data_IF_628575698256
#
_entry.id   IF_628575698256
#
_cell.length_a   1.000
_cell.length_b   1.000
_cell.length_c   1.000
_cell.angle_alpha   90.00
_cell.angle_beta   90.00
_cell.angle_gamma   90.00
#
_symmetry.space_group_name_H-M   'P 1'
#
loop_
_entity.id
_entity.type
_entity.pdbx_description
1 polymer ?
#
# COMPACT_ATOMS: atom_id res chain seq x y z
N UNK A 1 -28.16 5.85 64.23
CA UNK A 1 -28.63 6.28 62.56
C UNK A 1 -28.11 5.55 62.03
N UNK A 2 -28.72 4.30 60.93
CA UNK A 2 -28.70 4.49 59.55
C UNK A 2 -27.36 4.06 59.26
N UNK A 3 -26.67 3.20 59.01
CA UNK A 3 -26.73 2.62 57.40
C UNK A 3 -25.99 3.73 56.30
N UNK A 4 -25.10 2.85 54.94
CA UNK A 4 -24.18 2.09 54.87
C UNK A 4 -24.01 2.46 53.54
N UNK A 5 -22.60 1.47 53.03
CA UNK A 5 -21.92 1.16 51.76
C UNK A 5 -21.70 1.98 50.73
N UNK A 6 -20.14 1.31 50.09
CA UNK A 6 -19.86 1.30 48.61
C UNK A 6 -19.24 2.32 47.96
N UNK A 7 -18.15 2.11 46.99
CA UNK A 7 -17.42 2.14 45.77
C UNK A 7 -17.46 3.80 45.47
N UNK A 8 -16.34 4.12 44.61
CA UNK A 8 -15.39 3.65 43.80
C UNK A 8 -14.45 4.41 43.08
N UNK A 9 -13.15 4.22 42.95
CA UNK A 9 -12.46 4.61 41.52
C UNK A 9 -11.69 6.22 41.58
N UNK A 10 -10.81 6.27 41.95
CA UNK A 10 -9.30 6.19 40.93
C UNK A 10 -9.78 6.87 39.91
N UNK A 11 -8.81 8.11 38.93
CA UNK A 11 -8.68 8.74 37.75
C UNK A 11 -7.77 9.71 37.89
N UNK A 12 -6.39 9.10 37.19
CA UNK A 12 -5.18 9.26 36.82
C UNK A 12 -5.54 10.10 35.92
N UNK A 13 -5.38 11.18 35.21
CA UNK A 13 -5.23 11.65 34.07
C UNK A 13 -3.62 11.97 33.78
N UNK A 14 -3.31 11.11 33.08
CA UNK A 14 -1.42 10.92 32.22
C UNK A 14 -1.84 12.03 30.88
N UNK A 15 -1.02 13.16 30.76
CA UNK A 15 -0.81 13.63 29.25
C UNK A 15 0.45 14.06 29.09
N UNK A 16 1.36 12.76 28.23
CA UNK A 16 2.39 12.80 27.50
C UNK A 16 2.23 12.06 26.22
N UNK A 17 2.65 12.26 25.10
CA UNK A 17 2.22 11.94 23.60
C UNK A 17 2.26 10.57 23.38
N UNK A 18 1.72 9.83 22.20
CA UNK A 18 1.84 8.96 21.04
C UNK A 18 3.32 8.92 20.33
N UNK A 19 4.29 8.68 20.68
CA UNK A 19 5.56 8.58 20.84
C UNK A 19 4.94 7.36 19.66
N UNK A 20 5.36 7.35 18.14
CA UNK A 20 5.94 6.61 16.98
C UNK A 20 5.76 5.04 17.66
N UNK A 21 4.60 3.88 17.48
CA UNK A 21 4.97 2.72 17.45
C UNK A 21 5.46 2.17 16.34
N UNK A 22 6.89 2.34 15.89
CA UNK A 22 7.81 1.61 15.67
C UNK A 22 7.73 0.02 16.03
N UNK A 23 7.05 -0.37 14.90
CA UNK A 23 7.08 -2.02 15.13
C UNK A 23 8.64 -2.27 14.71
N UNK A 24 9.10 -2.43 16.54
CA UNK A 24 10.18 -3.55 16.61
C UNK A 24 10.01 -4.68 16.09
N UNK A 25 10.42 -5.29 14.94
CA UNK A 25 9.91 -6.86 15.45
C UNK A 25 10.44 -7.70 16.33
N UNK A 26 9.57 -8.25 16.96
CA UNK A 26 10.12 -9.04 18.13
C UNK A 26 11.00 -10.17 18.09
N UNK A 27 12.23 -10.12 18.17
CA UNK A 27 13.15 -10.86 18.18
C UNK A 27 12.95 -12.64 18.24
N UNK A 28 11.45 -13.02 18.28
CA UNK A 28 10.95 -14.36 18.24
C UNK A 28 10.83 -14.64 16.98
N UNK A 29 10.81 -13.67 15.68
CA UNK A 29 10.38 -14.03 14.29
C UNK A 29 11.58 -14.08 13.80
N UNK A 30 12.64 -14.17 13.99
CA UNK A 30 14.33 -14.42 13.81
C UNK A 30 14.56 -15.55 13.84
N UNK A 31 14.52 -16.39 14.77
CA UNK A 31 14.66 -17.54 14.55
C UNK A 31 13.57 -18.75 14.00
N UNK A 32 12.69 -18.79 13.89
CA UNK A 32 11.82 -19.70 13.05
C UNK A 32 12.12 -19.30 11.80
N UNK A 33 12.61 -18.49 10.79
CA UNK A 33 13.22 -18.00 9.64
C UNK A 33 14.08 -19.15 9.52
N UNK A 34 15.56 -18.56 10.48
CA UNK A 34 16.80 -20.09 10.12
C UNK A 34 16.19 -21.51 10.38
N UNK A 35 15.15 -21.57 11.29
CA UNK A 35 14.96 -23.06 11.51
C UNK A 35 14.07 -23.90 10.33
N UNK A 36 12.93 -22.96 9.85
CA UNK A 36 12.08 -23.70 9.04
C UNK A 36 12.20 -23.10 7.67
N UNK A 37 13.35 -21.85 7.16
CA UNK A 37 13.18 -21.40 5.61
C UNK A 37 11.63 -20.49 5.82
N UNK A 38 10.99 -20.82 6.01
CA UNK A 38 9.65 -20.28 5.78
C UNK A 38 9.57 -18.82 6.58
N UNK A 39 9.04 -17.46 5.98
CA UNK A 39 8.44 -16.34 6.76
C UNK A 39 7.65 -15.97 7.09
N UNK A 40 7.03 -15.85 8.00
CA UNK A 40 6.05 -15.57 9.48
C UNK A 40 5.46 -16.55 9.67
N UNK A 41 4.95 -16.28 11.20
CA UNK A 41 4.07 -17.00 12.43
C UNK A 41 3.24 -17.36 11.45
N UNK A 42 2.26 -17.50 10.82
CA UNK A 42 0.81 -17.42 10.29
C UNK A 42 0.97 -18.24 9.45
N UNK A 43 0.51 -19.67 8.85
CA UNK A 43 0.45 -20.27 7.60
C UNK A 43 -0.40 -19.06 6.64
N UNK A 44 -0.06 -18.93 5.33
CA UNK A 44 -0.70 -18.62 4.76
C UNK A 44 -0.03 -18.62 3.22
N UNK A 45 -1.05 -18.51 2.07
CA UNK A 45 -0.44 -18.43 0.76
C UNK A 45 -0.87 -17.41 0.01
N UNK A 46 -0.58 -17.27 -1.41
CA UNK A 46 -1.47 -16.74 -2.63
C UNK A 46 -2.34 -17.62 -3.42
N UNK A 47 -3.50 -16.53 -3.26
CA UNK A 47 -4.71 -17.09 -3.78
C UNK A 47 -5.34 -16.94 -4.55
N UNK A 48 -5.74 -17.17 -6.00
CA UNK A 48 -6.99 -16.20 -6.90
C UNK A 48 -8.28 -16.05 -6.39
N UNK A 49 -8.65 -15.20 -6.30
CA UNK A 49 -10.54 -14.87 -5.81
C UNK A 49 -11.00 -15.08 -7.19
N UNK A 50 -12.35 -15.23 -7.17
CA UNK A 50 -13.51 -15.39 -7.99
C UNK A 50 -13.31 -14.43 -9.42
N UNK A 51 -12.85 -13.28 -8.99
CA UNK A 51 -12.63 -11.82 -10.31
C UNK A 51 -11.37 -12.32 -10.64
N UNK A 52 -10.56 -13.55 -10.14
CA UNK A 52 -9.08 -13.78 -11.00
C UNK A 52 -7.73 -12.74 -10.51
N UNK A 53 -8.55 -11.55 -9.26
CA UNK A 53 -7.10 -10.84 -8.54
C UNK A 53 -6.76 -12.03 -7.47
N UNK A 54 -5.17 -11.86 -7.50
CA UNK A 54 -4.61 -12.36 -6.26
C UNK A 54 -4.51 -11.88 -5.09
N UNK A 55 -4.70 -12.62 -4.32
CA UNK A 55 -4.48 -11.91 -2.60
C UNK A 55 -4.18 -13.08 -1.99
N UNK A 56 -3.82 -12.86 -0.58
CA UNK A 56 -2.66 -13.30 0.21
C UNK A 56 -3.84 -14.16 1.29
N UNK A 57 -4.13 -15.24 1.00
CA UNK A 57 -4.81 -15.83 2.38
C UNK A 57 -4.47 -16.34 3.48
N UNK A 58 -5.09 -16.24 4.43
CA UNK A 58 -4.39 -15.86 5.66
C UNK A 58 -5.30 -17.45 6.19
N UNK A 59 -4.70 -18.20 6.54
CA UNK A 59 -5.14 -19.46 6.44
C UNK A 59 -5.77 -19.63 8.31
N UNK A 60 -6.25 -20.92 8.65
CA UNK A 60 -7.14 -20.75 10.11
C UNK A 60 -7.06 -22.24 10.53
N UNK A 61 -6.73 -22.68 11.52
CA UNK A 61 -7.07 -24.16 12.19
C UNK A 61 -8.48 -24.49 12.04
N UNK A 62 -9.15 -25.61 11.53
CA UNK A 62 -10.04 -26.16 11.88
C UNK A 62 -10.03 -28.05 12.21
N UNK A 63 -11.03 -27.91 13.27
CA UNK A 63 -11.11 -28.95 13.87
C UNK A 63 -11.36 -29.89 12.93
N UNK A 64 -11.92 -29.77 11.33
CA UNK A 64 -12.49 -30.86 10.44
C UNK A 64 -11.76 -30.75 9.57
N UNK A 65 -11.09 -31.75 8.47
CA UNK A 65 -10.26 -31.66 7.50
C UNK A 65 -11.30 -30.92 6.38
N UNK A 66 -10.60 -29.78 5.37
CA UNK A 66 -11.24 -28.85 4.76
C UNK A 66 -12.44 -29.41 3.73
N UNK A 67 -12.23 -30.77 3.55
CA UNK A 67 -13.04 -31.71 2.15
C UNK A 67 -14.28 -31.98 2.87
N UNK A 68 -14.43 -32.11 4.25
CA UNK A 68 -15.67 -32.39 4.84
C UNK A 68 -16.75 -30.83 5.20
N UNK A 69 -15.68 -30.24 5.52
CA UNK A 69 -15.81 -29.25 6.17
C UNK A 69 -16.87 -28.14 4.87
N UNK A 70 -18.29 -28.24 4.96
CA UNK A 70 -19.26 -27.76 4.10
C UNK A 70 -18.98 -26.18 3.88
N UNK A 71 -19.14 -25.87 5.11
CA UNK A 71 -18.99 -24.19 5.27
C UNK A 71 -17.97 -23.61 5.03
N UNK A 72 -16.54 -24.23 4.55
CA UNK A 72 -15.38 -24.14 4.49
C UNK A 72 -15.62 -23.74 2.94
N UNK A 73 -16.20 -24.59 1.98
CA UNK A 73 -15.95 -25.07 0.72
C UNK A 73 -17.27 -24.00 -0.06
N UNK A 74 -18.45 -23.40 0.61
CA UNK A 74 -19.29 -22.30 0.15
C UNK A 74 -18.80 -21.75 0.28
N UNK A 75 -17.38 -21.38 0.70
CA UNK A 75 -17.03 -19.87 1.23
C UNK A 75 -15.90 -19.64 0.03
N UNK A 76 -14.63 -20.33 0.04
CA UNK A 76 -13.51 -20.55 -0.08
C UNK A 76 -13.36 -20.89 -1.82
N UNK A 77 -14.35 -20.54 -2.50
CA UNK A 77 -13.90 -21.00 -4.20
C UNK A 77 -12.94 -19.76 -4.12
N UNK A 78 -12.00 -20.94 -4.67
CA UNK A 78 -10.61 -19.63 -5.36
C UNK A 78 -10.28 -20.12 -7.03
N UNK A 79 -11.35 -20.51 -7.51
CA UNK A 79 -10.89 -20.77 -8.95
C UNK A 79 -12.20 -19.73 -9.57
N UNK A 80 -11.27 -18.75 -10.58
CA UNK A 80 -12.47 -18.42 -11.67
C UNK A 80 -12.61 -18.77 -12.92
N UNK A 81 -13.97 -18.81 -13.53
CA UNK A 81 -14.34 -19.98 -14.08
C UNK A 81 -15.24 -19.34 -15.38
N UNK A 82 -15.11 -18.02 -15.59
CA UNK A 82 -15.70 -16.81 -16.44
C UNK A 82 -14.69 -16.37 -17.45
N UNK A 83 -14.95 -16.23 -18.50
CA UNK A 83 -13.99 -15.42 -19.48
C UNK A 83 -14.19 -13.86 -19.08
N UNK A 84 -15.46 -13.66 -18.92
CA UNK A 84 -15.85 -12.40 -18.43
C UNK A 84 -14.86 -11.81 -17.01
N UNK A 85 -14.29 -12.66 -16.54
CA UNK A 85 -12.84 -11.91 -15.75
C UNK A 85 -11.57 -11.09 -16.43
N UNK A 86 -12.10 -12.19 -17.64
CA UNK A 86 -10.44 -11.71 -18.28
C UNK A 86 -10.22 -10.40 -18.77
N UNK A 87 -11.77 -9.98 -19.39
CA UNK A 87 -11.75 -8.59 -20.03
C UNK A 87 -11.90 -7.56 -18.92
N UNK A 88 -12.58 -7.88 -17.65
CA UNK A 88 -12.59 -6.88 -16.70
C UNK A 88 -11.56 -6.65 -16.19
N UNK A 89 -10.70 -7.65 -15.89
CA UNK A 89 -8.90 -7.47 -15.25
C UNK A 89 -8.17 -6.40 -16.48
N UNK A 90 -8.14 -7.64 -17.63
CA UNK A 90 -7.87 -6.19 -18.91
C UNK A 90 -8.17 -5.00 -18.66
N UNK A 91 -9.36 -4.37 -18.33
CA UNK A 91 -9.60 -2.87 -18.19
C UNK A 91 -9.26 -2.20 -17.16
N UNK A 92 -9.19 -3.16 -15.97
CA UNK A 92 -8.73 -2.26 -14.85
C UNK A 92 -7.36 -2.47 -15.09
N UNK A 93 -6.31 -3.26 -15.52
CA UNK A 93 -4.88 -2.92 -15.87
C UNK A 93 -5.11 -1.57 -16.75
N UNK A 94 -5.76 -1.53 -17.70
CA UNK A 94 -5.77 -0.26 -18.99
C UNK A 94 -6.15 0.93 -17.52
N UNK A 95 -6.84 0.72 -17.06
CA UNK A 95 -7.17 2.04 -16.04
C UNK A 95 -6.10 2.29 -15.20
N UNK A 96 -5.51 1.19 -14.39
CA UNK A 96 -4.23 1.62 -13.82
C UNK A 96 -3.06 2.61 -14.38
N UNK A 97 -2.51 1.89 -15.79
CA UNK A 97 -1.95 2.23 -16.47
C UNK A 97 -2.48 3.87 -17.01
N UNK A 98 -3.44 4.20 -17.23
CA UNK A 98 -4.05 5.34 -17.55
C UNK A 98 -4.48 6.39 -16.02
N UNK A 99 -3.98 6.23 -14.95
CA UNK A 99 -4.03 6.64 -13.86
C UNK A 99 -2.30 6.99 -13.56
N UNK A 100 -1.17 6.10 -13.89
CA UNK A 100 0.09 5.81 -13.74
C UNK A 100 0.26 7.85 -14.95
N UNK A 101 0.14 7.47 -16.60
CA UNK A 101 0.42 8.03 -17.60
C UNK A 101 -0.09 9.48 -16.85
N UNK A 102 -1.25 9.62 -16.15
CA UNK A 102 -1.69 11.07 -15.93
C UNK A 102 -1.03 11.49 -14.67
N UNK A 103 -0.50 10.61 -13.53
CA UNK A 103 0.34 11.06 -13.14
C UNK A 103 1.44 11.57 -13.07
N UNK A 104 1.92 11.05 -14.12
CA UNK A 104 3.52 11.20 -14.60
C UNK A 104 3.10 12.74 -15.39
N UNK A 105 2.63 12.57 -16.52
CA UNK A 105 2.18 14.11 -17.25
C UNK A 105 2.05 15.37 -16.25
N UNK A 106 0.90 14.91 -14.98
CA UNK A 106 0.77 16.28 -14.02
C UNK A 106 2.06 16.56 -13.96
N UNK A 107 3.15 15.55 -13.09
CA UNK A 107 3.96 15.92 -12.35
C UNK A 107 5.28 16.67 -13.70
N UNK A 108 5.29 16.46 -14.65
CA UNK A 108 6.04 16.83 -15.87
C UNK A 108 5.46 18.54 -16.19
N UNK A 109 4.05 18.40 -16.03
CA UNK A 109 3.54 19.50 -15.98
C UNK A 109 3.88 20.84 -15.15
N UNK A 110 4.29 20.14 -13.58
CA UNK A 110 4.47 20.64 -12.59
C UNK A 110 5.89 21.41 -12.83
N UNK A 111 6.75 20.17 -12.94
CA UNK A 111 8.37 20.53 -13.01
C UNK A 111 8.44 22.08 -13.93
N UNK A 112 7.92 21.82 -15.03
CA UNK A 112 7.76 22.61 -16.38
C UNK A 112 7.00 23.68 -16.31
N UNK A 113 6.40 23.80 -15.32
CA UNK A 113 5.88 25.31 -14.70
C UNK A 113 6.77 26.08 -13.58
N UNK A 114 7.80 25.21 -13.05
CA UNK A 114 8.67 25.48 -11.71
C UNK A 114 9.88 25.73 -12.54
N UNK A 115 10.36 25.81 -14.04
CA UNK A 115 11.41 26.13 -14.78
C UNK A 115 11.42 27.42 -15.45
N UNK A 116 9.96 27.52 -15.75
CA UNK A 116 9.25 28.67 -16.57
C UNK A 116 10.08 29.74 -15.40
N UNK A 117 9.21 29.39 -14.58
CA UNK A 117 8.98 30.62 -13.22
C UNK A 117 10.66 30.72 -12.70
N UNK A 118 11.14 29.92 -12.43
CA UNK A 118 12.72 30.21 -11.95
C UNK A 118 13.77 29.51 -12.81
N UNK A 119 14.41 30.46 -13.55
CA UNK A 119 15.56 30.49 -14.58
C UNK A 119 16.92 29.51 -13.79
N UNK A 120 16.76 29.98 -12.34
CA UNK A 120 17.99 29.82 -11.59
C UNK A 120 17.46 28.64 -10.92
N UNK A 121 16.78 27.56 -11.34
CA UNK A 121 16.12 26.62 -10.52
C UNK A 121 17.31 25.44 -10.20
N UNK A 122 17.58 24.61 -9.15
CA UNK A 122 18.10 23.15 -8.89
C UNK A 122 17.69 22.60 -9.41
N UNK A 123 18.31 21.65 -10.61
CA UNK A 123 17.97 20.79 -10.86
C UNK A 123 17.77 19.33 -9.97
N UNK A 124 19.22 19.27 -9.46
CA UNK A 124 19.20 18.13 -8.54
C UNK A 124 18.30 17.59 -7.57
N UNK A 125 17.72 18.87 -7.17
CA UNK A 125 16.68 19.03 -6.08
C UNK A 125 15.27 18.51 -6.54
N UNK A 126 15.18 18.90 -8.26
CA UNK A 126 13.72 18.18 -8.78
C UNK A 126 13.75 17.04 -9.06
N UNK A 127 15.34 16.39 -9.43
CA UNK A 127 15.29 14.84 -9.87
C UNK A 127 15.32 14.00 -8.34
N UNK A 128 15.56 14.71 -7.61
CA UNK A 128 15.54 13.98 -6.12
C UNK A 128 13.93 14.03 -5.91
N UNK A 129 13.27 14.64 -6.46
CA UNK A 129 11.93 14.94 -5.31
C UNK A 129 10.87 14.32 -6.97
N UNK A 130 10.98 14.16 -7.88
CA UNK A 130 10.19 13.55 -9.00
C UNK A 130 11.00 12.39 -9.76
N UNK A 131 11.38 11.57 -8.98
CA UNK A 131 12.69 10.38 -9.53
C UNK A 131 11.47 10.10 -11.34
N UNK A 132 10.11 9.86 -11.42
CA UNK A 132 9.82 9.32 -12.76
C UNK A 132 9.73 10.42 -13.94
N UNK A 133 9.81 11.67 -13.72
CA UNK A 133 9.95 12.85 -14.75
C UNK A 133 11.37 12.50 -15.47
N UNK A 134 11.67 12.72 -16.56
CA UNK A 134 12.87 13.21 -17.12
C UNK A 134 12.90 14.59 -17.24
N UNK A 135 13.64 14.95 -16.24
CA UNK A 135 14.34 16.51 -16.14
C UNK A 135 15.06 16.67 -17.13
N UNK A 136 16.18 16.06 -18.02
CA UNK A 136 16.64 16.62 -18.59
C UNK A 136 16.54 16.85 -20.09
N UNK A 137 15.45 15.96 -20.53
CA UNK A 137 14.63 16.09 -21.69
C UNK A 137 13.24 17.07 -21.40
N UNK A 138 12.86 17.36 -20.14
CA UNK A 138 12.45 18.46 -20.21
C UNK A 138 12.98 20.15 -20.40
N UNK A 139 14.25 20.50 -20.09
CA UNK A 139 15.46 21.21 -20.00
C UNK A 139 15.29 20.66 -21.56
N UNK A 140 15.49 20.74 -22.41
CA UNK A 140 16.14 20.64 -23.99
C UNK A 140 14.95 20.94 -24.59
N UNK A 141 13.58 20.66 -24.15
CA UNK A 141 12.44 21.28 -24.79
C UNK A 141 12.14 22.77 -24.74
N UNK A 142 11.38 23.03 -25.92
CA UNK A 142 11.09 24.71 -26.28
C UNK A 142 10.79 24.82 -25.15
N UNK A 143 9.58 24.16 -24.74
CA UNK A 143 8.56 24.50 -23.73
C UNK A 143 9.31 25.03 -22.61
N UNK A 144 10.52 24.49 -21.34
CA UNK A 144 11.27 24.64 -20.98
C UNK A 144 12.31 26.58 -20.56
N UNK A 145 11.74 26.86 -21.98
CA UNK A 145 12.95 27.98 -22.27
C UNK A 145 12.12 29.15 -21.43
N UNK A 146 10.72 29.40 -21.61
CA UNK A 146 9.76 30.33 -21.29
C UNK A 146 10.33 31.66 -22.21
N UNK A 147 9.52 32.61 -21.69
CA UNK A 147 9.90 33.90 -22.94
C UNK A 147 10.29 34.94 -21.31
N UNK A 148 11.64 34.59 -21.11
CA UNK A 148 11.92 35.80 -20.06
C UNK A 148 12.05 37.06 -20.97
N UNK A 149 11.72 37.95 -20.39
CA UNK A 149 11.71 39.70 -20.72
C UNK A 149 12.93 40.76 -19.86
N UNK A 150 13.48 40.99 -20.10
CA UNK A 150 14.82 41.32 -18.93
C UNK A 150 13.97 42.24 -17.99
#
# INVERSE_FOLDING_TARGET
SHQFLIHDRLCFSLLLPPLNCACFPLPYQVSQDLETGETGIRPAKTVTNQIGIPYFHKMCEHLIPKFLNGKWRETHKFRDQYDETKTFLAMLGEKERARERRSIKGQTKYVLGLMRRFPNLDLEAVKAKYPEVDVEKIKNSDNARGHWVP
#
